data_IF_591609855318
#
_entry.id   IF_591609855318
#
_cell.length_a   1.000
_cell.length_b   1.000
_cell.length_c   1.000
_cell.angle_alpha   90.00
_cell.angle_beta   90.00
_cell.angle_gamma   90.00
#
_symmetry.space_group_name_H-M   'P 1'
#
loop_
_entity.id
_entity.type
_entity.pdbx_description
1 polymer ?
#
# COMPACT_ATOMS: atom_id res chain seq x y z
N UNK A 1 -5.86 -11.93 16.22
CA UNK A 1 -5.72 -12.32 15.13
C UNK A 1 -5.69 -12.26 13.13
N UNK A 2 -6.78 -11.75 13.72
CA UNK A 2 -7.26 -11.64 12.03
C UNK A 2 -6.12 -10.77 11.28
N UNK A 3 -5.73 -9.62 11.48
CA UNK A 3 -4.80 -8.61 11.37
C UNK A 3 -3.50 -8.95 10.54
N UNK A 4 -2.97 -10.16 11.49
CA UNK A 4 -1.46 -10.45 11.41
C UNK A 4 -1.82 -11.66 10.53
N UNK A 5 -2.61 -12.30 9.85
CA UNK A 5 -2.79 -12.79 8.75
C UNK A 5 -2.82 -12.19 7.23
N UNK A 6 -3.49 -10.80 7.47
CA UNK A 6 -3.71 -10.01 6.31
C UNK A 6 -2.28 -9.13 6.28
N UNK A 7 -1.73 -9.18 7.14
CA UNK A 7 0.27 -8.93 6.83
C UNK A 7 0.83 -9.43 6.30
N UNK A 8 0.80 -11.02 6.71
CA UNK A 8 1.08 -11.66 6.17
C UNK A 8 0.68 -11.71 4.24
N UNK A 9 0.24 -11.93 3.99
CA UNK A 9 -0.78 -11.91 2.48
C UNK A 9 -0.16 -10.75 1.73
N UNK A 10 -0.62 -9.46 2.59
CA UNK A 10 0.34 -8.42 2.15
C UNK A 10 1.65 -8.25 1.57
N UNK A 11 2.53 -8.72 2.87
CA UNK A 11 4.04 -9.31 2.48
C UNK A 11 4.39 -10.03 1.72
N UNK A 12 3.38 -11.38 1.43
CA UNK A 12 4.01 -12.12 0.56
C UNK A 12 3.48 -11.50 -1.47
N UNK A 13 2.63 -10.47 -1.44
CA UNK A 13 2.37 -10.01 -2.65
C UNK A 13 3.22 -8.90 -3.01
N UNK A 14 3.83 -8.45 -1.82
CA UNK A 14 4.66 -7.10 -2.06
C UNK A 14 6.06 -8.10 -2.49
N UNK A 15 6.32 -9.38 -1.98
CA UNK A 15 7.73 -10.58 -2.20
C UNK A 15 7.68 -10.74 -3.41
N UNK A 16 6.33 -10.91 -3.89
CA UNK A 16 6.31 -11.66 -5.46
C UNK A 16 6.54 -10.40 -6.55
N UNK A 17 5.69 -9.03 -6.56
CA UNK A 17 6.02 -7.94 -6.74
C UNK A 17 7.50 -7.44 -6.82
N UNK A 18 8.02 -7.46 -5.51
CA UNK A 18 9.58 -6.41 -5.27
C UNK A 18 10.80 -7.67 -5.63
N UNK A 19 10.17 -9.14 -6.44
CA UNK A 19 11.53 -9.56 -6.66
C UNK A 19 13.05 -9.24 -7.43
N UNK A 20 12.63 -7.93 -7.88
CA UNK A 20 13.45 -7.37 -8.47
C UNK A 20 14.12 -6.16 -7.37
N UNK A 21 14.00 -5.76 -6.16
CA UNK A 21 14.32 -4.56 -5.37
C UNK A 21 14.33 -5.80 -4.15
N UNK A 22 15.55 -5.99 -3.84
CA UNK A 22 15.84 -7.15 -2.71
C UNK A 22 15.90 -6.27 -1.20
N UNK A 23 16.48 -5.18 -1.85
CA UNK A 23 16.50 -4.16 -0.28
C UNK A 23 14.97 -3.59 0.53
N UNK A 24 14.08 -3.14 -0.45
CA UNK A 24 12.85 -2.93 -0.20
C UNK A 24 12.49 -4.26 0.60
N UNK A 25 12.41 -5.25 -0.04
CA UNK A 25 12.31 -6.75 0.31
C UNK A 25 12.48 -6.66 2.02
N UNK A 26 13.68 -6.54 1.95
CA UNK A 26 14.31 -6.50 3.22
C UNK A 26 14.18 -6.01 4.44
N UNK A 27 13.81 -4.79 4.07
CA UNK A 27 12.99 -2.85 4.83
C UNK A 27 11.11 -3.79 5.44
N UNK A 28 10.82 -4.37 4.45
CA UNK A 28 9.76 -4.90 4.95
C UNK A 28 9.28 -5.51 5.67
N UNK A 29 9.81 -6.46 5.89
CA UNK A 29 10.12 -7.94 6.49
C UNK A 29 10.55 -7.24 7.92
N UNK A 30 11.93 -6.44 8.00
CA UNK A 30 11.56 -6.10 9.25
C UNK A 30 11.20 -4.99 9.56
N UNK A 31 10.38 -4.12 9.08
CA UNK A 31 9.27 -3.78 9.68
C UNK A 31 7.91 -4.64 10.21
N UNK A 32 7.78 -5.25 9.42
CA UNK A 32 6.68 -6.35 9.41
C UNK A 32 7.09 -7.64 10.93
N UNK A 33 8.52 -7.93 11.18
CA UNK A 33 8.71 -8.54 12.11
C UNK A 33 8.91 -7.37 13.52
N UNK A 34 9.49 -6.04 13.41
CA UNK A 34 9.93 -5.75 14.46
C UNK A 34 9.37 -4.98 14.89
N UNK A 35 8.37 -4.04 13.97
CA UNK A 35 7.72 -2.77 14.20
C UNK A 35 6.00 -3.18 13.45
N UNK A 36 5.40 -4.26 13.75
CA UNK A 36 4.16 -4.22 12.78
C UNK A 36 2.90 -3.28 13.38
N UNK A 37 3.50 -2.30 14.07
CA UNK A 37 2.35 -1.62 14.53
C UNK A 37 2.10 0.02 13.61
N UNK A 38 3.37 0.20 12.66
CA UNK A 38 3.67 0.81 12.22
C UNK A 38 2.89 0.69 10.64
N UNK A 39 3.35 -0.69 10.80
CA UNK A 39 1.90 -1.23 9.18
C UNK A 39 0.83 -0.87 9.51
N UNK A 40 0.43 -1.01 10.58
CA UNK A 40 -1.27 -1.09 11.03
C UNK A 40 -1.79 0.14 10.08
N UNK A 41 -1.69 1.61 10.21
CA UNK A 41 -2.33 2.14 9.41
C UNK A 41 -2.29 2.16 7.94
N UNK A 42 -1.63 1.48 7.40
CA UNK A 42 -1.21 0.82 6.01
C UNK A 42 -2.14 0.06 5.66
N UNK A 43 -2.23 -0.74 6.55
CA UNK A 43 -3.38 -2.01 5.89
C UNK A 43 -4.47 -1.74 5.84
N UNK A 44 -5.38 -0.51 6.02
CA UNK A 44 -6.58 -0.24 6.01
C UNK A 44 -6.51 0.79 4.92
N UNK A 45 -5.26 1.36 3.87
CA UNK A 45 -5.02 1.82 3.20
C UNK A 45 -4.81 0.98 1.76
N UNK A 46 -3.92 -0.49 2.31
CA UNK A 46 -4.17 -1.10 1.32
C UNK A 46 -5.30 -1.88 0.96
N UNK A 47 -6.43 -2.22 2.18
CA UNK A 47 -7.56 -3.01 1.79
C UNK A 47 -8.65 -1.80 1.30
N UNK A 48 -8.32 -0.44 1.30
CA UNK A 48 -9.49 0.51 0.51
C UNK A 48 -8.95 0.47 -1.14
N UNK A 49 -7.66 0.78 -1.19
CA UNK A 49 -6.98 -0.09 -2.62
C UNK A 49 -7.30 -1.10 -3.38
N UNK A 50 -7.49 -2.31 -2.67
CA UNK A 50 -7.83 -3.33 -2.98
C UNK A 50 -9.69 -3.46 -3.21
N UNK A 51 -9.83 -2.68 -2.34
CA UNK A 51 -11.73 -2.52 -2.40
C UNK A 51 -11.90 -1.50 -4.27
N UNK A 52 -11.11 -0.75 -3.61
CA UNK A 52 -11.49 -0.09 -5.06
C UNK A 52 -10.33 -0.23 -6.42
N UNK A 53 -9.90 -1.24 -6.61
CA UNK A 53 -8.66 -1.64 -7.77
C UNK A 53 -9.61 -3.06 -8.21
N UNK A 54 -9.70 -3.99 -7.09
CA UNK A 54 -10.74 -4.76 -7.88
C UNK A 54 -10.23 -5.92 -6.85
N UNK A 55 -8.65 -6.35 -6.56
CA UNK A 55 -7.68 -7.46 -5.95
C UNK A 55 -6.47 -6.84 -5.48
N UNK A 56 -6.24 -7.56 -4.50
CA UNK A 56 -4.66 -7.32 -3.76
C UNK A 56 -3.38 -7.09 -4.77
N UNK A 57 -3.70 -7.46 -5.60
CA UNK A 57 -2.45 -7.37 -6.88
C UNK A 57 -2.33 -5.91 -7.43
N UNK A 58 -3.13 -5.42 -7.58
CA UNK A 58 -3.51 -4.00 -8.22
C UNK A 58 -3.38 -3.14 -7.08
N UNK A 59 -3.48 -3.75 -6.13
CA UNK A 59 -3.85 -2.51 -4.85
C UNK A 59 -1.90 -2.28 -4.30
N UNK A 60 -1.66 -3.78 -4.16
CA UNK A 60 0.17 -3.57 -4.43
C UNK A 60 0.69 -2.70 -5.46
N UNK A 61 0.52 -2.80 -6.69
CA UNK A 61 1.18 -2.06 -7.89
C UNK A 61 0.57 -0.56 -7.81
N UNK A 62 -0.58 -0.22 -7.32
CA UNK A 62 -0.87 0.91 -7.45
C UNK A 62 0.19 2.23 -6.41
N UNK A 63 0.71 1.23 -5.47
CA UNK A 63 1.77 1.70 -4.88
C UNK A 63 2.97 2.03 -5.56
N UNK A 64 3.53 1.58 -6.64
CA UNK A 64 4.27 1.86 -7.31
C UNK A 64 4.67 2.75 -8.66
N UNK A 65 2.95 2.75 -9.07
CA UNK A 65 2.90 3.06 -10.06
C UNK A 65 2.71 4.90 -10.02
N UNK A 66 3.39 5.86 -10.88
CA UNK A 66 3.05 7.21 -10.60
C UNK A 66 1.48 7.25 -10.60
N UNK A 67 1.42 8.37 -9.81
CA UNK A 67 -0.10 8.70 -9.44
C UNK A 67 0.27 10.16 -10.05
N UNK A 68 -1.33 10.58 -10.60
CA UNK A 68 -1.41 11.91 -11.33
C UNK A 68 -2.09 13.10 -10.31
N UNK A 69 -2.59 12.34 -9.30
CA UNK A 69 -2.66 13.47 -8.21
C UNK A 69 -1.66 13.71 -6.99
N UNK A 70 -0.28 13.00 -7.46
CA UNK A 70 0.99 13.05 -6.30
C UNK A 70 1.75 13.88 -7.54
N UNK A 71 1.71 14.58 -8.81
CA UNK A 71 1.91 15.15 -10.09
C UNK A 71 3.03 14.20 -10.22
N UNK A 72 2.64 12.81 -10.51
CA UNK A 72 3.30 11.47 -10.80
C UNK A 72 4.66 11.30 -10.24
N UNK A 73 4.65 11.41 -8.90
CA UNK A 73 5.04 10.54 -7.90
C UNK A 73 4.66 9.37 -7.87
N UNK A 74 4.75 8.14 -7.02
CA UNK A 74 4.17 7.14 -6.25
C UNK A 74 3.35 7.17 -4.93
N UNK A 75 2.73 6.43 -4.79
CA UNK A 75 1.99 6.82 -3.74
C UNK A 75 2.94 6.16 -2.72
N UNK A 76 4.00 4.99 -2.49
CA UNK A 76 5.03 4.72 -1.72
C UNK A 76 5.83 5.80 -1.40
N UNK A 77 5.59 6.84 -2.08
CA UNK A 77 6.39 8.74 -1.28
C UNK A 77 5.21 8.66 -0.14
N UNK A 78 4.45 8.64 -0.23
CA UNK A 78 3.63 8.81 1.01
C UNK A 78 4.12 7.86 2.83
N UNK A 79 5.33 6.99 2.37
CA UNK A 79 5.22 6.47 3.53
C UNK A 79 6.24 7.26 4.37
N UNK A 80 7.04 7.87 3.81
CA UNK A 80 7.51 9.05 4.68
C UNK A 80 7.37 10.44 5.06
N UNK A 81 5.54 10.90 4.73
CA UNK A 81 4.69 12.16 5.30
C UNK A 81 3.88 11.71 6.38
N UNK A 82 4.07 12.56 7.13
CA UNK A 82 3.45 12.68 8.70
C UNK A 82 1.83 12.10 8.25
N UNK A 83 0.97 12.67 7.40
CA UNK A 83 0.26 12.13 6.83
C UNK A 83 -0.16 11.51 5.53
N UNK A 84 0.43 11.26 5.23
CA UNK A 84 0.71 10.24 4.04
C UNK A 84 -0.37 9.37 3.80
N UNK A 85 -1.09 8.36 5.05
CA UNK A 85 -2.04 7.32 5.19
C UNK A 85 -3.47 8.34 4.84
N UNK A 86 -3.70 9.47 5.21
CA UNK A 86 -4.83 10.41 5.32
C UNK A 86 -4.86 10.88 3.75
N UNK A 87 -3.48 11.09 3.22
CA UNK A 87 -3.33 11.76 1.78
C UNK A 87 -4.01 10.69 0.72
N UNK A 88 -2.96 8.86 1.14
CA UNK A 88 -3.46 7.85 0.51
C UNK A 88 -4.96 7.44 0.47
N UNK A 89 -5.13 7.53 1.47
CA UNK A 89 -6.99 7.23 1.93
C UNK A 89 -7.93 8.23 0.84
N UNK A 90 -7.73 9.49 0.69
CA UNK A 90 -8.18 10.86 0.09
C UNK A 90 -7.99 10.28 -1.10
N UNK A 91 -6.81 9.95 -1.88
CA UNK A 91 -6.52 9.85 -3.50
C UNK A 91 -7.78 8.10 -3.79
N UNK A 92 -7.33 7.39 -3.13
CA UNK A 92 -8.56 6.13 -2.74
C UNK A 92 -9.71 6.76 -3.14
N UNK A 93 -10.28 7.39 -2.33
CA UNK A 93 -11.86 7.73 -2.45
C UNK A 93 -11.99 8.73 -3.61
N UNK A 94 -11.50 9.58 -4.21
CA UNK A 94 -11.48 10.01 -5.51
C UNK A 94 -11.79 8.96 -6.59
N UNK A 95 -10.37 7.96 -6.48
CA UNK A 95 -10.50 7.29 -7.06
C UNK A 95 -12.08 6.38 -7.40
N UNK A 96 -12.16 6.26 -6.89
CA UNK A 96 -13.45 5.37 -6.19
C UNK A 96 -14.71 6.15 -6.75
N UNK A 97 -15.00 6.98 -6.62
CA UNK A 97 -15.94 8.11 -7.03
C UNK A 97 -15.86 8.57 -8.54
N UNK A 98 -14.51 8.35 -9.17
CA UNK A 98 -14.42 8.43 -10.78
C UNK A 98 -15.03 6.96 -11.26
N UNK A 99 -14.98 6.09 -10.27
CA UNK A 99 -15.03 5.10 -11.44
C UNK A 99 -16.59 4.65 -11.32
N UNK A 100 -17.66 5.17 -10.75
CA UNK A 100 -18.93 5.27 -10.77
C UNK A 100 -19.89 5.88 -11.55
N UNK A 101 -19.30 6.57 -12.52
CA UNK A 101 -19.85 7.55 -13.97
C UNK A 101 -19.09 6.63 -15.06
#
# INVERSE_FOLDING_TARGET
>A
MAHHLKILRIAQELDEQLADQPELRAELMMLAENAPHELLPWLNVVEHAESVLGDLHSAVAWFRNPESTLNGATPASLLYQPDGVELAQTILTKMQQKKRF
#
